data_IF_028369683226
#
_entry.id   IF_028369683226
#
_cell.length_a   1.000
_cell.length_b   1.000
_cell.length_c   1.000
_cell.angle_alpha   90.00
_cell.angle_beta   90.00
_cell.angle_gamma   90.00
#
_symmetry.space_group_name_H-M   'P 1'
#
loop_
_entity.id
_entity.type
_entity.pdbx_description
1 polymer ?
#
# COMPACT_ATOMS: atom_id res chain seq x y z
N UNK A 1 -34.54 -40.35 -20.09
CA UNK A 1 -33.04 -40.24 -19.25
C UNK A 1 -33.23 -38.91 -18.36
N UNK A 2 -33.72 -38.92 -17.17
CA UNK A 2 -33.99 -37.88 -16.21
C UNK A 2 -32.32 -37.29 -15.96
N UNK A 3 -32.18 -35.92 -16.36
CA UNK A 3 -30.75 -35.34 -15.70
C UNK A 3 -31.28 -34.43 -14.56
N UNK A 4 -30.53 -35.67 -13.86
CA UNK A 4 -30.77 -34.84 -12.03
C UNK A 4 -29.67 -33.71 -12.12
N UNK A 5 -30.56 -32.95 -11.72
CA UNK A 5 -29.35 -31.37 -11.27
C UNK A 5 -28.83 -31.82 -9.59
N UNK A 6 -28.07 -32.31 -9.45
CA UNK A 6 -27.50 -32.21 -8.22
C UNK A 6 -26.92 -30.50 -7.71
N UNK A 7 -27.31 -30.37 -6.78
CA UNK A 7 -26.83 -28.68 -6.31
C UNK A 7 -25.44 -28.47 -6.06
N UNK A 8 -24.82 -27.63 -6.87
CA UNK A 8 -23.23 -27.43 -6.56
C UNK A 8 -23.67 -26.17 -4.96
N UNK A 9 -23.46 -27.40 -4.17
CA UNK A 9 -22.54 -26.85 -2.86
C UNK A 9 -21.76 -27.58 -2.49
N UNK A 10 -20.48 -27.21 -3.14
CA UNK A 10 -19.21 -28.06 -2.74
C UNK A 10 -18.92 -26.76 -1.89
N UNK A 11 -18.69 -27.16 -0.25
CA UNK A 11 -17.72 -26.09 0.41
C UNK A 11 -16.32 -26.34 -0.26
N UNK A 12 -16.22 -24.91 -0.93
CA UNK A 12 -14.67 -24.59 -0.93
C UNK A 12 -13.76 -24.16 0.17
N UNK A 13 -13.06 -25.25 0.48
CA UNK A 13 -12.09 -25.04 1.49
C UNK A 13 -11.02 -23.98 1.11
N UNK A 14 -11.33 -23.06 0.39
CA UNK A 14 -10.23 -22.01 0.13
C UNK A 14 -10.80 -20.76 0.24
N UNK A 15 -9.89 -20.09 0.77
CA UNK A 15 -10.20 -18.22 1.00
C UNK A 15 -11.02 -17.88 -0.05
N UNK A 16 -11.84 -16.91 0.32
CA UNK A 16 -12.51 -15.74 -0.80
C UNK A 16 -11.37 -14.95 -1.24
N UNK A 17 -11.44 -14.82 -2.38
CA UNK A 17 -10.62 -13.98 -3.49
C UNK A 17 -10.31 -12.32 -2.83
N UNK A 18 -11.85 -12.16 -2.47
CA UNK A 18 -12.09 -11.16 -2.03
C UNK A 18 -11.27 -10.58 -0.78
N UNK A 19 -10.59 -11.70 0.11
CA UNK A 19 -9.90 -11.25 1.29
C UNK A 19 -8.31 -10.89 0.66
N UNK A 20 -8.53 -12.03 -0.24
CA UNK A 20 -6.74 -11.58 -1.20
C UNK A 20 -6.47 -10.56 -1.46
N UNK A 21 -7.60 -10.04 -2.13
CA UNK A 21 -7.93 -8.95 -2.51
C UNK A 21 -7.70 -7.08 -1.44
N UNK A 22 -8.00 -7.59 -0.34
CA UNK A 22 -8.17 -6.82 0.98
C UNK A 22 -6.93 -6.98 1.72
N UNK A 23 -5.86 -7.66 1.58
CA UNK A 23 -4.76 -8.13 1.99
C UNK A 23 -3.76 -7.37 1.26
N UNK A 24 -4.11 -7.39 -0.23
CA UNK A 24 -3.22 -7.17 -1.51
C UNK A 24 -3.44 -5.45 -1.21
N UNK A 25 -4.90 -4.92 -0.86
CA UNK A 25 -5.10 -3.46 -0.76
C UNK A 25 -4.30 -2.58 0.25
N UNK A 26 -3.93 -3.36 1.80
CA UNK A 26 -3.21 -3.07 2.41
C UNK A 26 -2.18 -2.13 1.96
N UNK A 27 -0.88 -2.48 0.74
CA UNK A 27 0.17 -1.95 0.39
C UNK A 27 -0.41 -0.76 0.00
N UNK A 28 -1.37 -0.59 -0.52
CA UNK A 28 -1.87 0.91 -1.18
C UNK A 28 -2.05 1.81 -0.26
N UNK A 29 -2.90 1.42 0.78
CA UNK A 29 -3.20 2.41 1.81
C UNK A 29 -2.31 2.62 2.90
N UNK A 30 -1.66 1.49 3.03
CA UNK A 30 -0.24 2.24 4.07
C UNK A 30 0.55 2.77 3.16
N UNK A 31 1.09 2.90 1.76
CA UNK A 31 1.39 4.00 1.56
C UNK A 31 1.14 5.20 1.19
N UNK A 32 -0.42 5.67 1.49
CA UNK A 32 -0.85 7.03 1.76
C UNK A 32 -1.04 7.28 2.77
N UNK A 33 -1.03 6.33 3.67
CA UNK A 33 -0.57 7.09 5.02
C UNK A 33 1.32 7.25 5.43
N UNK A 34 2.08 6.45 4.85
CA UNK A 34 3.58 7.27 4.79
C UNK A 34 3.17 7.92 4.26
N UNK A 35 3.09 8.70 2.95
CA UNK A 35 3.02 9.80 2.19
C UNK A 35 2.41 10.88 3.18
N UNK A 36 1.23 10.30 3.45
CA UNK A 36 0.40 11.77 4.62
C UNK A 36 1.77 12.19 5.58
N UNK A 37 2.29 11.31 6.41
CA UNK A 37 3.28 10.93 7.38
C UNK A 37 4.12 12.13 7.17
N UNK A 38 4.55 11.81 5.93
CA UNK A 38 5.53 12.44 5.45
C UNK A 38 5.51 14.05 5.01
N UNK A 39 4.08 14.45 4.52
CA UNK A 39 3.29 15.95 4.55
C UNK A 39 3.41 16.21 5.65
N UNK A 40 3.19 15.85 6.99
CA UNK A 40 3.08 15.91 8.29
C UNK A 40 4.68 16.24 8.49
N UNK A 41 5.60 15.80 8.29
CA UNK A 41 7.04 16.53 8.74
C UNK A 41 6.91 17.33 8.19
N UNK A 42 6.98 17.70 6.85
CA UNK A 42 7.15 18.75 6.29
C UNK A 42 6.16 20.17 6.35
N UNK A 43 5.09 19.97 7.19
CA UNK A 43 3.87 21.00 8.07
C UNK A 43 4.60 21.58 9.06
N UNK A 44 5.51 20.68 9.92
CA UNK A 44 5.98 20.97 11.05
C UNK A 44 7.37 22.01 10.15
N UNK A 45 8.34 21.32 9.71
CA UNK A 45 9.02 22.16 9.19
C UNK A 45 8.85 23.93 8.72
N UNK A 46 7.85 23.63 7.93
CA UNK A 46 7.15 25.27 7.22
C UNK A 46 6.72 25.99 8.33
N UNK A 47 6.28 25.01 9.10
CA UNK A 47 5.90 26.07 10.32
C UNK A 47 6.79 26.53 11.40
N UNK A 48 7.76 26.11 11.80
CA UNK A 48 9.10 26.14 12.70
C UNK A 48 10.67 27.14 11.65
N UNK A 49 10.01 27.58 9.96
CA UNK A 49 10.95 27.92 10.02
C UNK A 49 10.01 29.73 9.60
N UNK A 50 8.38 29.51 9.84
CA UNK A 50 7.70 30.59 9.87
C UNK A 50 8.21 31.53 11.37
N UNK A 51 8.04 30.66 12.37
CA UNK A 51 8.23 31.30 13.26
C UNK A 51 9.62 31.75 13.36
N UNK A 52 11.08 31.07 12.83
CA UNK A 52 12.34 31.76 12.79
C UNK A 52 12.10 33.28 12.20
N UNK A 53 11.63 33.41 11.08
CA UNK A 53 11.51 34.49 10.47
C UNK A 53 10.86 35.41 10.76
N UNK A 54 9.84 35.20 11.72
CA UNK A 54 9.27 36.21 12.85
C UNK A 54 10.14 36.85 13.93
N UNK A 55 10.76 35.82 14.07
CA UNK A 55 11.98 36.19 15.08
C UNK A 55 12.69 37.24 14.56
N UNK A 56 13.44 36.98 13.21
CA UNK A 56 14.31 38.25 13.01
C UNK A 56 13.66 39.74 12.69
N UNK A 57 12.71 40.14 13.48
CA UNK A 57 12.49 41.46 13.15
C UNK A 57 12.75 42.53 14.39
N UNK A 58 13.09 41.97 15.95
CA UNK A 58 13.25 42.83 16.99
C UNK A 58 12.10 42.35 18.03
N UNK A 59 12.25 42.41 18.87
CA UNK A 59 13.22 42.07 19.93
C UNK A 59 12.17 41.10 20.78
N UNK A 60 13.21 39.79 21.21
CA UNK A 60 13.32 38.65 22.40
C UNK A 60 12.06 38.98 23.36
N UNK A 61 11.17 38.36 23.10
CA UNK A 61 9.92 37.37 24.39
C UNK A 61 10.89 36.23 25.08
N UNK A 62 10.43 36.24 25.97
CA UNK A 62 11.58 35.32 27.05
C UNK A 62 10.86 34.05 27.00
N UNK A 63 9.72 33.36 26.40
CA UNK A 63 9.52 32.29 26.09
C UNK A 63 9.49 31.41 24.29
N UNK A 64 10.38 31.82 23.78
CA UNK A 64 10.60 31.91 22.23
C UNK A 64 11.12 30.37 22.05
N UNK A 65 12.53 29.96 23.04
CA UNK A 65 13.55 29.31 22.93
C UNK A 65 12.61 27.74 22.90
N UNK A 66 11.61 27.95 23.49
CA UNK A 66 11.34 26.25 24.25
C UNK A 66 10.00 26.01 23.06
N UNK A 67 10.21 27.04 22.67
CA UNK A 67 8.77 26.86 21.11
C UNK A 67 9.44 26.10 20.31
N UNK A 68 10.50 26.60 19.59
CA UNK A 68 12.00 25.98 19.13
C UNK A 68 12.17 24.33 20.01
N UNK A 69 12.63 24.24 20.84
CA UNK A 69 12.90 23.03 21.08
C UNK A 69 11.93 21.92 21.33
N UNK A 70 10.54 22.75 21.80
CA UNK A 70 9.88 21.77 21.53
C UNK A 70 9.69 21.12 20.00
N UNK A 71 9.27 21.86 18.92
CA UNK A 71 8.99 21.63 17.82
C UNK A 71 10.18 21.11 17.00
N UNK A 72 11.73 21.08 17.34
CA UNK A 72 12.48 19.62 17.15
C UNK A 72 12.16 18.41 17.31
N UNK A 73 11.93 18.20 18.99
CA UNK A 73 11.60 17.25 19.41
C UNK A 73 10.93 16.25 18.87
N UNK A 74 9.44 16.97 18.55
CA UNK A 74 8.49 16.77 17.56
C UNK A 74 9.17 16.04 16.59
N UNK A 75 9.87 16.93 15.35
CA UNK A 75 10.66 16.21 14.25
C UNK A 75 10.73 15.11 14.55
N UNK A 76 11.57 15.34 15.51
CA UNK A 76 12.42 13.87 15.42
C UNK A 76 11.83 12.74 15.75
N UNK A 77 10.87 12.63 16.95
CA UNK A 77 9.69 12.06 16.96
C UNK A 77 9.02 11.46 15.53
N UNK A 78 8.63 12.40 14.81
CA UNK A 78 8.12 12.04 13.66
C UNK A 78 8.30 11.58 12.34
N UNK A 79 9.82 11.82 12.40
CA UNK A 79 10.84 11.47 11.53
C UNK A 79 10.95 10.04 11.81
N UNK A 80 11.33 9.79 13.08
CA UNK A 80 11.67 8.49 13.52
C UNK A 80 10.26 7.41 12.89
N UNK A 81 9.37 7.66 13.59
CA UNK A 81 7.70 7.04 13.33
C UNK A 81 7.85 6.88 11.64
N UNK A 82 8.64 7.93 10.80
CA UNK A 82 8.29 8.27 9.40
C UNK A 82 8.86 6.54 9.03
N UNK A 83 10.49 6.56 9.29
CA UNK A 83 11.41 5.71 9.24
C UNK A 83 11.08 3.86 9.45
N UNK A 84 9.96 3.90 10.67
CA UNK A 84 9.45 2.82 11.23
C UNK A 84 8.18 2.12 9.94
N UNK A 85 7.40 3.23 9.39
CA UNK A 85 6.16 3.27 8.97
C UNK A 85 7.29 2.71 7.12
N UNK A 86 7.83 3.66 6.56
CA UNK A 86 8.78 3.29 5.72
C UNK A 86 9.06 1.39 5.68
N UNK A 87 9.59 1.16 6.56
CA UNK A 87 10.38 -0.33 6.92
C UNK A 87 9.40 -1.41 6.61
N UNK A 88 8.23 -1.37 7.45
CA UNK A 88 7.02 -1.72 7.57
C UNK A 88 6.14 -1.48 5.53
N UNK A 89 5.80 -0.69 5.41
CA UNK A 89 6.00 -0.81 3.87
C UNK A 89 6.76 -1.60 2.83
N UNK A 90 7.80 -1.75 2.89
CA UNK A 90 8.89 -2.09 2.16
C UNK A 90 8.72 -3.82 2.81
N UNK A 91 8.37 -4.34 4.34
CA UNK A 91 8.39 -5.65 3.98
C UNK A 91 7.24 -6.31 3.74
N UNK A 92 5.74 -5.56 4.04
CA UNK A 92 4.87 -5.57 3.48
C UNK A 92 4.93 -5.46 1.40
N UNK A 93 5.17 -4.55 1.12
CA UNK A 93 5.67 -4.55 -0.38
C UNK A 93 6.16 -5.99 -1.16
N UNK A 94 7.75 -6.12 -0.24
CA UNK A 94 7.91 -7.54 -0.40
C UNK A 94 7.51 -8.91 -0.81
N UNK A 95 6.86 -9.17 0.63
CA UNK A 95 5.77 -10.13 0.48
C UNK A 95 4.58 -9.78 -0.33
N UNK A 96 4.50 -8.95 -0.54
CA UNK A 96 3.01 -9.01 -1.49
C UNK A 96 3.71 -9.57 -2.97
N UNK A 97 4.38 -9.00 -3.11
CA UNK A 97 5.46 -9.08 -4.27
C UNK A 97 5.69 -10.66 -4.40
N UNK A 98 6.51 -11.18 -3.21
CA UNK A 98 6.61 -13.33 -3.46
C UNK A 98 5.32 -13.55 -3.67
N UNK A 99 4.26 -13.57 -2.86
CA UNK A 99 2.94 -14.20 -2.74
C UNK A 99 1.96 -13.64 -4.17
N UNK A 100 2.34 -12.87 -5.32
CA UNK A 100 1.88 -12.64 -6.66
C UNK A 100 2.86 -13.44 -7.41
N UNK A 101 4.28 -13.34 -7.12
CA UNK A 101 5.48 -14.28 -8.26
C UNK A 101 4.29 -16.01 -7.96
N UNK A 102 4.14 -16.39 -6.81
CA UNK A 102 3.40 -17.60 -6.61
C UNK A 102 2.71 -18.60 -8.07
N UNK A 103 2.38 -17.44 -8.86
CA UNK A 103 1.47 -17.51 -9.62
C UNK A 103 2.65 -17.84 -11.21
N UNK A 104 3.18 -18.42 -11.01
CA UNK A 104 4.18 -19.19 -12.33
C UNK A 104 4.09 -19.29 -13.54
N UNK A 105 2.44 -19.28 -13.77
CA UNK A 105 1.97 -19.73 -14.99
C UNK A 105 1.39 -18.60 -15.82
N UNK A 106 0.66 -17.77 -14.84
CA UNK A 106 -0.14 -16.57 -14.99
C UNK A 106 0.55 -14.86 -14.77
N UNK A 107 1.79 -14.72 -15.31
CA UNK A 107 2.38 -14.06 -14.86
C UNK A 107 2.05 -12.82 -15.01
N UNK A 108 1.36 -12.58 -16.30
CA UNK A 108 0.49 -11.50 -16.63
C UNK A 108 -0.57 -11.29 -15.57
N UNK A 109 -1.06 -11.90 -14.80
CA UNK A 109 -1.81 -11.65 -13.51
C UNK A 109 -0.67 -11.20 -12.46
N UNK A 110 0.39 -11.98 -12.48
CA UNK A 110 1.39 -11.73 -11.34
C UNK A 110 1.52 -10.36 -11.18
N UNK A 111 2.07 -9.92 -12.84
CA UNK A 111 2.69 -8.37 -12.60
C UNK A 111 1.72 -7.38 -12.49
N UNK A 112 0.62 -7.67 -13.19
CA UNK A 112 -1.12 -7.20 -12.76
C UNK A 112 -1.10 -6.32 -11.76
N UNK A 113 -0.91 -7.31 -10.55
CA UNK A 113 -0.90 -7.13 -9.26
C UNK A 113 0.08 -6.60 -8.63
N UNK A 114 1.03 -7.02 -9.22
CA UNK A 114 2.54 -6.24 -8.39
C UNK A 114 2.14 -4.58 -8.76
N UNK A 115 1.76 -4.22 -10.30
CA UNK A 115 1.82 -3.11 -10.52
C UNK A 115 0.59 -2.26 -9.99
N UNK A 116 -0.11 -2.27 -9.78
CA UNK A 116 -1.43 -2.14 -9.08
C UNK A 116 -1.32 -2.07 -7.85
N UNK A 117 -1.07 -3.23 -6.89
CA UNK A 117 -0.68 -3.04 -5.30
C UNK A 117 0.12 -2.67 -4.86
N UNK A 118 1.49 -3.42 -4.98
CA UNK A 118 3.22 -3.11 -4.75
C UNK A 118 3.07 -1.40 -5.10
N UNK A 119 3.26 -1.01 -6.45
CA UNK A 119 4.05 -0.31 -7.35
C UNK A 119 2.70 1.25 -7.66
N UNK A 120 1.27 0.58 -7.09
CA UNK A 120 0.80 2.13 -6.97
C UNK A 120 -0.03 2.31 -8.20
N UNK A 121 0.38 1.83 -9.30
CA UNK A 121 0.18 2.51 -10.26
C UNK A 121 -1.30 2.21 -11.00
N UNK A 122 -1.99 3.01 -12.15
CA UNK A 122 -3.56 2.97 -11.71
C UNK A 122 -3.83 1.96 -12.85
N UNK A 123 -4.78 1.60 -13.33
CA UNK A 123 -5.26 0.82 -14.47
C UNK A 123 -4.78 0.99 -15.39
N UNK A 124 -5.24 2.31 -15.59
CA UNK A 124 -4.79 3.01 -16.80
C UNK A 124 -3.13 2.78 -17.59
N UNK A 125 -2.38 3.59 -16.10
CA UNK A 125 -0.90 3.46 -16.20
C UNK A 125 -0.40 1.84 -16.90
N UNK A 126 -1.08 1.12 -16.24
CA UNK A 126 -0.96 -0.75 -16.28
C UNK A 126 -1.18 -0.84 -17.74
N UNK A 127 -2.20 -0.35 -18.39
CA UNK A 127 -2.73 -0.57 -19.21
C UNK A 127 -2.14 -0.21 -20.72
N UNK A 128 -1.67 0.86 -20.14
CA UNK A 128 -0.90 2.28 -21.24
C UNK A 128 0.36 0.96 -21.50
N UNK A 129 1.13 0.70 -20.51
CA UNK A 129 2.25 0.34 -20.66
C UNK A 129 2.97 -1.15 -20.51
N UNK A 130 1.23 -1.98 -20.86
CA UNK A 130 1.63 -2.92 -21.68
C UNK A 130 1.03 -3.31 -22.32
N UNK A 131 0.77 -2.13 -23.24
CA UNK A 131 -0.10 -2.37 -24.20
C UNK A 131 -1.73 -2.61 -24.61
N UNK A 132 -2.30 -3.20 -23.64
CA UNK A 132 -3.64 -3.26 -23.67
C UNK A 132 -5.26 -2.21 -24.28
N UNK A 133 -5.51 -3.23 -24.49
CA UNK A 133 -6.73 -2.29 -25.40
C UNK A 133 -7.83 -1.35 -23.95
N UNK A 134 -7.59 -1.49 -23.18
CA UNK A 134 -7.97 -0.85 -21.67
C UNK A 134 -8.06 -1.21 -20.14
N UNK A 135 -8.60 -0.71 -19.24
CA UNK A 135 -8.70 -1.24 -17.99
C UNK A 135 -9.51 -2.17 -17.62
N UNK A 136 -10.43 -2.44 -18.23
CA UNK A 136 -11.22 -3.71 -18.17
C UNK A 136 -10.63 -5.05 -18.43
N UNK A 137 -8.94 -5.28 -18.84
CA UNK A 137 -7.89 -6.10 -19.33
C UNK A 137 -7.63 -6.25 -18.19
N UNK A 138 -6.68 -5.15 -17.48
CA UNK A 138 -5.82 -5.34 -16.23
C UNK A 138 -7.14 -5.72 -15.27
N UNK A 139 -8.35 -5.16 -14.96
CA UNK A 139 -9.27 -5.59 -13.74
C UNK A 139 -9.27 -7.11 -13.87
N UNK A 140 -9.46 -7.39 -15.32
CA UNK A 140 -9.44 -8.90 -15.20
C UNK A 140 -8.71 -9.59 -14.47
N UNK A 141 -7.42 -9.31 -15.42
CA UNK A 141 -5.74 -9.97 -15.09
C UNK A 141 -6.07 -9.99 -13.29
N UNK A 142 -6.17 -8.64 -12.77
CA UNK A 142 -5.76 -8.45 -11.57
C UNK A 142 -6.96 -9.83 -10.79
N UNK A 143 -8.08 -9.61 -10.91
CA UNK A 143 -9.34 -10.34 -10.31
C UNK A 143 -9.18 -12.10 -10.73
N UNK A 144 -8.28 -12.25 -11.83
CA UNK A 144 -7.96 -13.42 -11.97
C UNK A 144 -7.12 -13.90 -10.91
N UNK A 145 -6.20 -13.66 -10.91
CA UNK A 145 -5.34 -13.79 -10.67
C UNK A 145 -5.42 -13.57 -8.83
N UNK A 146 -5.99 -12.98 -8.10
CA UNK A 146 -6.36 -13.09 -7.01
C UNK A 146 -7.61 -14.12 -6.61
N UNK A 147 -8.07 -14.86 -7.55
CA UNK A 147 -8.83 -15.63 -7.05
C UNK A 147 -8.08 -17.65 -7.41
N UNK A 148 -7.27 -17.37 -8.54
CA UNK A 148 -6.03 -18.40 -8.43
C UNK A 148 -5.24 -18.33 -6.78
N UNK A 149 -4.65 -17.15 -6.90
CA UNK A 149 -3.72 -16.65 -5.49
C UNK A 149 -4.81 -17.78 -3.94
N UNK A 150 -6.12 -17.20 -3.91
CA UNK A 150 -7.28 -17.68 -3.22
C UNK A 150 -7.13 -19.81 -3.30
N UNK A 151 -7.08 -19.65 -3.87
CA UNK A 151 -6.51 -21.40 -3.89
C UNK A 151 -5.65 -22.12 -3.21
N UNK A 152 -4.57 -21.48 -3.10
CA UNK A 152 -3.23 -21.27 -2.73
C UNK A 152 -3.17 -20.39 -1.58
N UNK A 153 -4.00 -19.85 -1.07
CA UNK A 153 -3.65 -18.49 0.09
C UNK A 153 -3.43 -19.48 1.55
N UNK A 154 -4.31 -20.73 1.89
CA UNK A 154 -3.55 -21.44 3.33
C UNK A 154 -1.94 -21.67 3.33
N UNK A 155 -1.37 -21.86 1.99
CA UNK A 155 -0.16 -22.52 2.22
C UNK A 155 1.09 -21.28 2.47
N UNK A 156 0.67 -19.58 2.54
CA UNK A 156 1.21 -18.84 2.78
C UNK A 156 1.04 -18.56 4.64
N UNK A 157 0.01 -19.13 5.25
CA UNK A 157 -0.37 -18.94 6.30
C UNK A 157 0.23 -19.89 7.21
N UNK A 158 1.46 -20.83 7.15
CA UNK A 158 2.06 -22.23 7.36
C UNK A 158 3.34 -21.41 8.02
N UNK A 159 3.75 -19.89 7.49
CA UNK A 159 5.10 -19.42 7.79
C UNK A 159 5.30 -18.87 8.97
#
# INVERSE_FOLDING_TARGET
MIFTCAPENEKRDGVDYRDVKAWFQQCRDYKIDVDRQLERIHRIYGSATKITQNLSGMPTASGNGDKIGNAAVDIIEEQTRYREMVKRLTALQNEATKRAYCLVVATECANAIVDFYVNGKTQDQIADETGVSGVDIVRKRINRGCKALAEIWPDFSTV
#
